data_IF_169207170528
#
_entry.id   IF_169207170528
#
_cell.length_a   1.000
_cell.length_b   1.000
_cell.length_c   1.000
_cell.angle_alpha   90.00
_cell.angle_beta   90.00
_cell.angle_gamma   90.00
#
_symmetry.space_group_name_H-M   'P 1'
#
loop_
_entity.id
_entity.type
_entity.pdbx_description
1 polymer ?
#
# COMPACT_ATOMS: atom_id res chain seq x y z
N UNK A 1 23.41 -65.68 16.05
CA UNK A 1 22.54 -65.92 14.91
C UNK A 1 22.09 -64.43 14.47
N UNK A 2 22.76 -63.57 14.58
CA UNK A 2 23.59 -63.24 13.19
C UNK A 2 23.56 -62.83 12.14
N UNK A 3 22.81 -61.75 11.54
CA UNK A 3 22.78 -61.41 10.21
C UNK A 3 22.73 -59.58 10.08
N UNK A 4 23.92 -59.02 10.24
CA UNK A 4 24.54 -58.05 9.46
C UNK A 4 23.83 -57.77 8.48
N UNK A 5 23.15 -56.09 8.31
CA UNK A 5 23.16 -55.49 6.86
C UNK A 5 23.77 -54.58 7.02
N UNK A 6 25.06 -54.57 6.14
CA UNK A 6 25.16 -53.13 5.77
C UNK A 6 25.16 -52.15 4.51
N UNK A 7 25.04 -50.94 4.56
CA UNK A 7 24.56 -49.65 3.30
C UNK A 7 25.81 -49.50 3.03
N UNK A 8 26.74 -49.16 2.28
CA UNK A 8 27.68 -48.41 1.68
C UNK A 8 27.46 -47.15 1.41
N UNK A 9 28.47 -46.12 2.48
CA UNK A 9 28.30 -44.72 1.92
C UNK A 9 29.35 -45.01 0.31
N UNK A 10 28.85 -43.79 -0.49
CA UNK A 10 29.60 -43.79 -1.75
C UNK A 10 29.43 -41.68 -1.44
N UNK A 11 30.78 -40.82 -1.19
CA UNK A 11 31.23 -40.04 -1.58
C UNK A 11 30.92 -39.39 -2.74
N UNK A 12 30.49 -38.28 -3.06
CA UNK A 12 30.13 -37.09 -4.38
C UNK A 12 29.62 -35.52 -4.20
N UNK A 13 31.14 -35.40 -4.37
CA UNK A 13 30.62 -33.81 -4.47
C UNK A 13 30.30 -33.12 -4.10
N UNK A 14 31.26 -31.98 -3.31
CA UNK A 14 30.77 -30.94 -2.44
C UNK A 14 30.82 -29.95 -3.87
N UNK A 15 29.76 -29.62 -4.04
CA UNK A 15 29.20 -28.03 -5.00
C UNK A 15 28.98 -26.68 -4.14
N UNK A 16 30.43 -25.86 -3.98
CA UNK A 16 30.27 -24.22 -3.46
C UNK A 16 29.44 -23.59 -4.29
N UNK A 17 27.92 -23.40 -3.59
CA UNK A 17 26.82 -22.21 -4.16
C UNK A 17 27.63 -21.35 -2.87
N UNK A 18 27.88 -20.13 -3.74
CA UNK A 18 27.95 -18.76 -2.98
C UNK A 18 26.49 -18.51 -2.68
N UNK A 19 26.20 -18.33 -1.73
CA UNK A 19 24.74 -17.69 -1.60
C UNK A 19 24.69 -16.56 -0.59
N UNK A 20 24.08 -15.37 -2.15
CA UNK A 20 23.36 -13.97 -1.31
C UNK A 20 22.70 -14.29 -0.10
N UNK A 21 23.14 -13.29 0.78
CA UNK A 21 22.41 -13.20 2.01
C UNK A 21 21.44 -12.72 2.01
N UNK A 22 20.21 -12.56 2.64
CA UNK A 22 18.96 -11.71 2.19
C UNK A 22 17.82 -12.50 2.93
N UNK A 23 17.65 -13.66 4.25
CA UNK A 23 16.60 -13.70 4.82
C UNK A 23 17.54 -14.79 6.03
N UNK A 24 17.36 -14.08 6.87
CA UNK A 24 17.36 -14.30 8.31
C UNK A 24 16.15 -15.69 8.78
N UNK A 25 16.34 -16.59 9.00
CA UNK A 25 15.48 -17.64 9.70
C UNK A 25 16.07 -17.72 10.91
N UNK A 26 15.33 -17.31 11.82
CA UNK A 26 15.61 -17.10 13.19
C UNK A 26 14.87 -17.93 13.68
N UNK A 27 15.46 -19.60 14.19
CA UNK A 27 15.42 -20.51 15.13
C UNK A 27 15.77 -20.19 16.09
N UNK A 28 15.22 -20.39 17.19
CA UNK A 28 15.42 -19.89 18.49
C UNK A 28 15.83 -21.08 19.24
N UNK A 29 17.27 -21.33 19.51
CA UNK A 29 18.03 -22.81 20.12
C UNK A 29 18.79 -21.60 20.94
N UNK A 30 18.40 -22.16 22.27
CA UNK A 30 19.36 -21.65 23.55
C UNK A 30 20.85 -22.49 23.47
N UNK A 31 22.20 -22.09 23.53
CA UNK A 31 23.04 -22.45 24.14
C UNK A 31 24.61 -21.43 24.77
N UNK A 32 24.82 -21.70 25.46
CA UNK A 32 26.11 -20.23 25.74
C UNK A 32 27.11 -20.51 25.42
N UNK A 33 27.56 -19.31 25.33
CA UNK A 33 28.88 -18.45 25.82
C UNK A 33 30.62 -19.62 25.48
N UNK A 34 31.41 -19.18 24.24
CA UNK A 34 32.93 -19.26 25.04
C UNK A 34 33.67 -18.25 23.60
N UNK A 35 34.42 -17.52 24.06
CA UNK A 35 34.86 -16.99 23.10
C UNK A 35 36.59 -17.45 22.94
N UNK A 36 37.02 -16.94 21.83
CA UNK A 36 38.28 -16.67 21.21
C UNK A 36 38.57 -16.15 19.79
N UNK A 37 39.88 -15.72 19.93
CA UNK A 37 39.99 -14.88 18.41
C UNK A 37 40.14 -15.27 17.39
N UNK A 38 40.38 -14.33 16.69
CA UNK A 38 41.52 -14.95 15.37
C UNK A 38 41.91 -13.62 14.33
N UNK A 39 43.25 -12.69 14.37
CA UNK A 39 43.87 -11.61 13.44
C UNK A 39 43.57 -12.70 11.95
N UNK A 40 42.93 -11.92 11.23
CA UNK A 40 43.13 -12.11 9.35
C UNK A 40 43.02 -10.91 8.74
N UNK A 41 43.90 -11.14 7.78
CA UNK A 41 43.94 -9.65 7.01
C UNK A 41 43.75 -10.03 5.83
N UNK A 42 43.32 -9.25 4.77
CA UNK A 42 43.08 -9.77 3.38
C UNK A 42 42.27 -8.81 2.55
N UNK A 43 42.80 -8.25 1.56
CA UNK A 43 42.72 -7.40 0.46
C UNK A 43 41.30 -6.98 -0.05
N UNK A 44 41.58 -5.22 -0.01
CA UNK A 44 40.79 -4.74 -1.23
C UNK A 44 39.97 -4.83 -2.42
N UNK A 45 39.15 -5.18 -3.20
CA UNK A 45 38.42 -4.97 -4.36
C UNK A 45 37.71 -4.14 -4.45
N UNK A 46 37.93 -3.07 -4.71
CA UNK A 46 36.92 -1.85 -5.66
C UNK A 46 36.45 -2.63 -6.98
N UNK A 47 35.27 -2.81 -6.54
CA UNK A 47 34.22 -3.10 -7.89
C UNK A 47 33.16 -1.73 -7.52
N UNK A 48 33.57 -0.57 -8.43
CA UNK A 48 32.53 0.37 -8.78
C UNK A 48 31.42 -0.39 -9.66
N UNK A 49 30.12 -1.31 -9.05
CA UNK A 49 29.20 -0.87 -9.56
C UNK A 49 28.39 0.28 -9.78
N UNK A 50 28.48 0.43 -11.54
CA UNK A 50 27.41 1.76 -11.56
C UNK A 50 25.74 1.56 -11.03
N UNK A 51 25.38 2.20 -10.01
CA UNK A 51 24.04 1.95 -9.69
C UNK A 51 23.51 3.12 -10.82
N UNK A 52 23.20 2.57 -11.88
CA UNK A 52 21.89 3.01 -12.41
C UNK A 52 20.59 3.52 -11.90
N UNK A 53 21.14 5.08 -11.67
CA UNK A 53 19.89 5.59 -11.01
C UNK A 53 18.71 5.96 -12.20
N UNK A 54 17.77 5.49 -12.07
CA UNK A 54 16.36 4.92 -12.34
C UNK A 54 15.98 6.78 -12.45
N UNK A 55 15.82 7.02 -13.97
CA UNK A 55 15.68 8.46 -14.22
C UNK A 55 14.21 8.59 -13.45
N UNK A 56 13.50 9.14 -12.58
CA UNK A 56 12.74 9.55 -12.03
C UNK A 56 11.65 9.92 -12.94
N UNK A 57 10.89 9.49 -12.93
CA UNK A 57 9.90 10.22 -14.20
C UNK A 57 8.96 10.58 -13.14
N UNK A 58 9.28 12.08 -12.58
CA UNK A 58 8.46 12.73 -12.23
C UNK A 58 7.05 13.07 -12.37
N UNK A 59 5.75 12.35 -11.66
CA UNK A 59 4.87 13.07 -12.06
C UNK A 59 4.45 13.99 -11.40
N UNK A 60 3.75 14.63 -12.57
CA UNK A 60 2.98 16.47 -11.82
C UNK A 60 1.89 15.77 -11.43
N UNK A 61 1.33 16.61 -10.33
CA UNK A 61 0.52 16.81 -9.59
C UNK A 61 -1.08 16.71 -10.40
N UNK A 62 -1.16 17.61 -11.15
CA UNK A 62 -2.02 17.29 -12.49
C UNK A 62 -2.05 16.28 -12.75
N UNK A 63 -1.37 15.10 -12.57
CA UNK A 63 -1.66 13.96 -13.37
C UNK A 63 -2.75 13.17 -12.64
N UNK A 64 -3.00 13.58 -11.21
CA UNK A 64 -3.49 12.56 -10.39
C UNK A 64 -4.98 13.59 -10.44
N UNK A 65 -5.29 14.48 -11.48
CA UNK A 65 -6.13 15.93 -10.79
C UNK A 65 -8.17 14.56 -10.85
N UNK A 66 -7.67 13.49 -11.72
CA UNK A 66 -8.78 12.78 -11.51
C UNK A 66 -8.32 11.62 -10.84
N UNK A 67 -8.01 11.09 -10.28
CA UNK A 67 -7.43 10.05 -9.07
C UNK A 67 -9.10 9.70 -8.10
N UNK A 68 -8.76 8.47 -8.06
CA UNK A 68 -10.10 8.09 -7.44
C UNK A 68 -9.79 7.67 -6.18
N UNK A 69 -11.02 8.23 -5.27
CA UNK A 69 -11.15 7.68 -3.89
C UNK A 69 -10.76 6.56 -3.46
N UNK A 70 -10.43 6.21 -1.96
CA UNK A 70 -10.86 5.20 -1.65
C UNK A 70 -12.49 4.74 -1.38
N UNK A 71 -12.16 3.08 -2.11
CA UNK A 71 -14.25 2.90 -2.23
C UNK A 71 -14.21 3.09 -3.44
N UNK A 72 -13.91 3.93 -4.20
CA UNK A 72 -14.20 4.28 -5.55
C UNK A 72 -14.22 3.43 -6.72
N UNK A 73 -14.91 3.16 -7.44
CA UNK A 73 -14.59 2.40 -8.59
C UNK A 73 -14.40 2.32 -9.74
N UNK A 74 -12.90 1.54 -10.26
CA UNK A 74 -12.80 2.39 -11.86
C UNK A 74 -13.59 0.84 -12.37
N UNK A 75 -14.06 0.72 -13.05
CA UNK A 75 -14.75 0.22 -14.42
C UNK A 75 -13.63 0.08 -15.85
N UNK A 76 -13.63 -1.15 -16.13
CA UNK A 76 -12.73 -1.13 -17.76
C UNK A 76 -13.34 -2.53 -18.45
N UNK A 77 -13.01 -2.44 -19.30
CA UNK A 77 -13.41 -4.09 -20.62
C UNK A 77 -12.16 -5.13 -20.55
N UNK A 78 -12.22 -5.88 -20.11
CA UNK A 78 -10.97 -7.04 -19.53
C UNK A 78 -10.01 -6.77 -21.06
N UNK A 79 -10.81 -7.27 -22.18
CA UNK A 79 -10.44 -7.50 -23.51
C UNK A 79 -9.32 -6.23 -24.14
N UNK A 80 -9.71 -5.00 -24.08
CA UNK A 80 -9.62 -3.91 -24.47
C UNK A 80 -8.93 -2.94 -23.40
N UNK A 81 -8.82 -3.08 -21.94
CA UNK A 81 -8.40 -2.06 -20.98
C UNK A 81 -9.35 -0.49 -21.18
N UNK A 82 -9.79 -0.76 -21.90
CA UNK A 82 -10.62 0.79 -22.09
C UNK A 82 -11.96 1.04 -21.15
N UNK A 83 -11.95 2.50 -20.91
CA UNK A 83 -12.56 2.37 -19.31
C UNK A 83 -14.30 3.21 -19.83
N UNK A 84 -15.16 2.45 -18.83
CA UNK A 84 -16.51 2.90 -19.46
C UNK A 84 -17.40 2.96 -18.09
N UNK A 85 -18.46 4.26 -18.46
CA UNK A 85 -18.94 4.50 -17.53
C UNK A 85 -20.25 3.45 -17.37
N UNK A 86 -20.66 2.55 -18.02
CA UNK A 86 -21.82 1.91 -18.21
C UNK A 86 -21.00 0.17 -18.19
N UNK A 87 -21.92 -0.29 -17.91
CA UNK A 87 -21.82 -2.26 -17.31
C UNK A 87 -22.12 -3.40 -18.63
N UNK A 88 -22.89 -2.26 -19.54
CA UNK A 88 -23.23 -3.14 -20.94
C UNK A 88 -21.96 -3.52 -21.18
N UNK A 89 -20.97 -3.72 -21.49
CA UNK A 89 -20.10 -4.52 -21.87
C UNK A 89 -19.86 -5.98 -21.48
N UNK A 90 -19.44 -7.18 -22.19
CA UNK A 90 -19.92 -8.24 -21.81
C UNK A 90 -18.74 -8.70 -20.88
N UNK A 91 -17.71 -8.04 -20.97
CA UNK A 91 -16.18 -8.40 -19.75
C UNK A 91 -15.76 -7.40 -19.23
N UNK A 92 -16.74 -6.49 -18.50
CA UNK A 92 -16.49 -5.27 -17.96
C UNK A 92 -15.92 -6.02 -15.94
N UNK A 93 -14.93 -5.54 -16.02
CA UNK A 93 -14.08 -5.55 -14.46
C UNK A 93 -13.99 -4.39 -13.40
N UNK A 94 -14.73 -4.37 -12.60
CA UNK A 94 -14.51 -3.59 -11.10
C UNK A 94 -13.19 -3.22 -10.70
N UNK A 95 -12.24 -2.47 -10.54
CA UNK A 95 -11.39 -2.88 -9.65
C UNK A 95 -11.51 -1.29 -8.08
N UNK A 96 -10.74 -1.81 -7.34
CA UNK A 96 -11.34 -0.50 -6.62
C UNK A 96 -10.25 -0.84 -5.42
N UNK A 97 -9.28 0.49 -4.49
CA UNK A 97 -9.01 0.45 -3.29
C UNK A 97 -9.62 0.56 -2.37
N UNK A 98 -9.81 -0.02 -1.18
CA UNK A 98 -10.43 -0.33 0.32
C UNK A 98 -9.70 0.54 1.13
N UNK A 99 -8.64 -0.17 1.16
CA UNK A 99 -8.00 0.98 2.12
C UNK A 99 -6.06 0.37 2.20
N UNK A 100 -5.29 1.19 3.17
CA UNK A 100 -3.84 1.11 2.74
C UNK A 100 -3.68 0.76 4.46
N UNK A 101 -1.86 0.47 4.76
CA UNK A 101 -1.54 0.06 5.82
C UNK A 101 -0.44 0.53 6.02
N UNK A 102 0.60 0.69 6.95
CA UNK A 102 2.05 0.86 6.97
C UNK A 102 2.47 0.29 8.23
N UNK A 103 3.25 -0.95 8.45
CA UNK A 103 3.90 -2.00 9.42
C UNK A 103 5.77 -2.25 9.21
N UNK A 104 6.21 -2.02 10.11
CA UNK A 104 7.53 -2.78 9.83
C UNK A 104 7.82 -4.35 9.60
N UNK A 105 6.85 -5.13 9.74
CA UNK A 105 6.50 -6.31 9.08
C UNK A 105 5.55 -6.95 9.04
N UNK A 106 5.30 -7.96 8.14
CA UNK A 106 4.01 -9.02 8.20
C UNK A 106 4.37 -10.33 8.13
N UNK A 107 2.69 -10.93 8.34
CA UNK A 107 3.66 -12.47 8.76
C UNK A 107 2.45 -13.12 7.45
N UNK A 108 3.09 -13.91 7.04
CA UNK A 108 2.68 -15.26 5.94
C UNK A 108 2.43 -16.48 6.34
N UNK A 109 1.34 -16.94 6.32
CA UNK A 109 0.68 -18.46 6.63
C UNK A 109 0.75 -19.57 5.28
N UNK A 110 1.56 -20.33 5.77
CA UNK A 110 1.63 -21.37 4.24
C UNK A 110 0.17 -22.29 5.25
N UNK A 111 -0.80 -22.34 3.95
CA UNK A 111 -2.09 -22.90 4.57
C UNK A 111 -1.91 -24.56 4.55
N UNK A 112 -0.83 -24.90 3.69
CA UNK A 112 -1.04 -26.72 3.96
C UNK A 112 0.05 -27.03 4.67
N UNK A 113 1.38 -26.23 5.26
CA UNK A 113 1.73 -26.29 6.19
C UNK A 113 1.60 -25.83 7.76
N UNK A 114 0.62 -24.62 7.27
CA UNK A 114 0.63 -24.08 8.84
C UNK A 114 1.65 -23.25 9.61
N UNK A 115 2.65 -23.21 8.57
CA UNK A 115 4.04 -22.94 9.13
C UNK A 115 3.75 -20.92 9.08
N UNK A 116 4.80 -20.48 9.79
CA UNK A 116 4.51 -18.62 9.74
C UNK A 116 5.76 -18.22 9.28
N UNK A 117 5.57 -17.49 8.10
CA UNK A 117 6.74 -17.08 7.85
C UNK A 117 7.02 -15.19 8.36
N UNK A 118 7.91 -14.84 9.18
CA UNK A 118 7.89 -13.17 9.14
C UNK A 118 8.56 -12.61 8.26
N UNK A 119 8.20 -11.91 7.56
CA UNK A 119 8.87 -10.88 6.38
C UNK A 119 8.87 -9.26 7.33
N UNK A 120 9.87 -9.15 7.55
CA UNK A 120 10.88 -8.14 7.45
C UNK A 120 11.36 -7.06 6.95
N UNK A 121 10.98 -5.41 6.89
CA UNK A 121 11.12 -4.62 6.17
C UNK A 121 13.17 -4.43 6.14
N UNK A 122 13.74 -4.41 4.84
CA UNK A 122 15.04 -4.00 5.15
C UNK A 122 15.02 -3.01 5.91
N UNK A 123 16.81 -2.41 6.10
CA UNK A 123 16.59 -1.54 7.39
C UNK A 123 16.46 -0.07 6.66
N UNK A 124 16.00 0.55 7.41
CA UNK A 124 15.44 2.29 7.08
C UNK A 124 14.09 1.91 6.59
N UNK A 125 13.31 0.95 5.98
CA UNK A 125 12.37 1.19 5.44
C UNK A 125 11.12 0.06 6.03
N UNK A 126 10.04 0.41 5.75
CA UNK A 126 8.88 -0.27 6.12
C UNK A 126 7.75 -1.36 4.84
N UNK A 127 7.04 -1.70 5.38
CA UNK A 127 5.94 -2.31 4.36
C UNK A 127 4.93 -1.28 4.38
N UNK A 128 4.48 -0.90 3.29
CA UNK A 128 2.90 -0.12 2.94
C UNK A 128 2.57 -1.10 1.95
N UNK A 129 0.76 -1.99 2.62
CA UNK A 129 0.35 -2.84 2.03
C UNK A 129 -0.34 -1.64 1.56
N UNK A 130 -1.62 -2.10 0.19
CA UNK A 130 -2.40 -1.55 -0.06
C UNK A 130 -3.83 -2.64 -0.66
N UNK A 131 -5.06 -2.58 -0.02
CA UNK A 131 -6.19 -3.75 -0.58
C UNK A 131 -6.64 -3.29 -1.76
N UNK A 132 -6.68 -4.03 -2.74
CA UNK A 132 -7.40 -4.15 -4.11
C UNK A 132 -8.03 -5.10 -4.17
N UNK A 133 -9.69 -4.64 -4.86
CA UNK A 133 -10.71 -5.18 -5.11
C UNK A 133 -10.90 -5.61 -6.71
N UNK A 134 -10.71 -6.67 -7.04
CA UNK A 134 -11.78 -6.98 -8.33
C UNK A 134 -12.34 -7.70 -8.51
N UNK A 135 -14.01 -7.30 -8.88
CA UNK A 135 -14.97 -8.02 -9.22
C UNK A 135 -15.63 -7.84 -11.02
N UNK A 136 -16.07 -9.26 -11.30
CA UNK A 136 -16.38 -9.33 -12.43
C UNK A 136 -17.85 -8.81 -12.69
N UNK A 137 -18.19 -7.73 -13.55
CA UNK A 137 -19.45 -7.53 -13.56
C UNK A 137 -20.25 -7.36 -15.35
N UNK A 138 -19.57 -8.05 -15.90
CA UNK A 138 -19.81 -8.66 -16.91
C UNK A 138 -21.04 -10.05 -17.14
N UNK A 139 -21.49 -10.20 -18.35
CA UNK A 139 -22.30 -11.27 -18.86
C UNK A 139 -21.81 -12.66 -17.56
N UNK A 140 -23.52 -13.84 -17.86
CA UNK A 140 -23.19 -14.79 -17.90
C UNK A 140 -22.32 -15.93 -18.56
N UNK A 141 -21.66 -16.81 -18.00
CA UNK A 141 -20.73 -17.71 -18.50
C UNK A 141 -19.37 -16.76 -19.43
N UNK A 142 -19.57 -15.58 -18.99
CA UNK A 142 -18.11 -15.09 -19.17
C UNK A 142 -16.59 -15.55 -18.21
N UNK A 143 -15.64 -14.87 -18.72
CA UNK A 143 -14.55 -15.34 -18.05
C UNK A 143 -13.59 -13.69 -17.72
N UNK A 144 -13.14 -12.97 -17.22
CA UNK A 144 -12.06 -12.28 -17.09
C UNK A 144 -11.12 -12.47 -15.91
N UNK A 145 -9.70 -11.86 -16.24
CA UNK A 145 -8.75 -12.21 -15.60
C UNK A 145 -8.26 -10.79 -14.66
N UNK A 146 -8.21 -10.46 -13.65
CA UNK A 146 -7.98 -9.48 -12.66
C UNK A 146 -6.10 -9.19 -12.93
N UNK A 147 -5.77 -7.91 -12.91
CA UNK A 147 -4.78 -7.35 -13.37
C UNK A 147 -3.75 -8.27 -12.66
N UNK A 148 -2.36 -8.26 -13.54
CA UNK A 148 -1.37 -8.56 -12.94
C UNK A 148 -1.03 -7.57 -11.77
N UNK A 149 -0.20 -7.98 -10.61
CA UNK A 149 0.42 -7.29 -9.78
C UNK A 149 1.57 -6.30 -10.37
N UNK A 150 2.46 -6.65 -11.04
CA UNK A 150 3.39 -5.97 -11.60
C UNK A 150 2.52 -4.79 -12.76
N UNK A 151 1.12 -4.46 -13.13
CA UNK A 151 0.89 -3.34 -13.32
C UNK A 151 0.24 -2.32 -12.40
N UNK A 152 0.42 -2.53 -10.97
CA UNK A 152 0.25 -1.30 -10.06
C UNK A 152 1.95 -0.68 -9.86
N UNK A 153 1.82 0.40 -9.64
CA UNK A 153 2.90 1.21 -8.98
C UNK A 153 2.22 2.14 -7.83
N UNK A 154 3.10 2.30 -6.81
CA UNK A 154 2.72 3.23 -6.02
C UNK A 154 3.53 4.30 -5.89
N UNK A 155 2.84 5.69 -6.43
CA UNK A 155 3.33 6.83 -6.51
C UNK A 155 3.27 8.06 -5.36
N UNK A 156 4.04 8.33 -4.86
CA UNK A 156 4.32 8.77 -3.85
C UNK A 156 5.92 10.06 -3.59
N UNK A 157 5.22 11.88 -4.15
CA UNK A 157 6.08 13.10 -3.73
C UNK A 157 7.62 12.46 -5.05
N UNK A 158 6.75 11.91 -6.41
CA UNK A 158 7.82 11.68 -7.65
C UNK A 158 7.95 10.50 -8.04
N UNK A 159 8.09 9.85 -6.29
CA UNK A 159 8.98 8.54 -6.48
C UNK A 159 7.79 7.18 -6.81
N UNK A 160 8.18 6.39 -7.75
CA UNK A 160 7.79 5.13 -7.43
C UNK A 160 7.77 3.96 -7.01
N UNK A 161 7.44 3.45 -6.56
CA UNK A 161 7.53 1.82 -5.55
C UNK A 161 6.27 0.56 -6.69
N UNK A 162 7.63 -0.04 -6.93
CA UNK A 162 6.64 -1.35 -7.75
C UNK A 162 6.07 -2.32 -6.21
N UNK A 163 4.88 -3.08 -6.18
CA UNK A 163 4.98 -3.84 -5.80
C UNK A 163 5.79 -5.00 -5.33
N UNK A 164 6.44 -5.34 -4.49
CA UNK A 164 7.05 -6.74 -3.81
C UNK A 164 6.42 -8.08 -4.48
N UNK A 165 6.85 -8.26 -5.90
CA UNK A 165 6.73 -9.46 -5.95
C UNK A 165 7.42 -11.15 -4.93
N UNK A 166 7.69 -10.07 -3.73
CA UNK A 166 7.71 -11.34 -2.76
C UNK A 166 7.12 -11.82 -2.69
N UNK A 167 6.78 -13.24 -3.12
CA UNK A 167 6.74 -14.43 -3.20
C UNK A 167 7.76 -15.16 -4.04
N UNK A 168 8.86 -15.30 -3.97
CA UNK A 168 10.13 -15.63 -4.35
C UNK A 168 10.21 -17.06 -4.85
N UNK A 169 11.12 -17.31 -5.86
CA UNK A 169 11.59 -18.59 -6.02
C UNK A 169 11.96 -19.28 -4.82
N UNK A 170 12.80 -18.57 -3.77
CA UNK A 170 13.47 -18.50 -2.61
C UNK A 170 12.41 -19.39 -1.31
N UNK A 171 11.00 -19.37 -1.45
CA UNK A 171 10.07 -20.07 -0.53
C UNK A 171 9.48 -21.06 -1.30
N UNK A 172 9.86 -21.66 -2.98
CA UNK A 172 9.60 -22.91 -3.33
C UNK A 172 8.46 -22.41 -4.43
N UNK A 173 7.97 -21.04 -3.94
CA UNK A 173 6.34 -20.69 -4.53
C UNK A 173 6.72 -20.55 -5.43
N UNK A 174 6.11 -20.73 -7.07
CA UNK A 174 5.42 -20.41 -7.96
C UNK A 174 4.73 -20.17 -8.14
N UNK A 175 3.81 -19.52 -8.06
CA UNK A 175 2.39 -18.85 -8.25
C UNK A 175 2.46 -19.12 -10.14
N UNK A 176 1.65 -20.25 -10.52
CA UNK A 176 1.35 -20.45 -11.82
C UNK A 176 0.44 -19.73 -11.98
N UNK A 177 0.60 -18.78 -12.42
CA UNK A 177 -0.67 -18.31 -13.17
C UNK A 177 -1.58 -19.19 -14.22
N UNK A 178 -2.53 -19.18 -14.14
CA UNK A 178 -3.13 -20.16 -15.13
C UNK A 178 -3.34 -19.29 -16.43
N UNK A 179 -2.81 -20.53 -17.76
CA UNK A 179 -2.70 -19.78 -18.77
C UNK A 179 -3.33 -20.74 -19.39
N UNK A 180 -4.93 -20.78 -19.73
CA UNK A 180 -5.61 -20.95 -20.68
C UNK A 180 -5.37 -21.10 -21.80
N UNK A 181 -5.16 -22.33 -22.46
CA UNK A 181 -4.93 -23.16 -23.94
C UNK A 181 -4.46 -24.38 -23.69
N UNK A 182 -4.10 -25.11 -22.88
CA UNK A 182 -3.60 -26.45 -22.56
C UNK A 182 -4.98 -27.18 -22.83
N UNK A 183 -5.33 -27.97 -24.14
CA UNK A 183 -6.33 -28.87 -23.79
C UNK A 183 -5.89 -29.86 -23.40
N UNK A 184 -5.14 -30.27 -22.25
CA UNK A 184 -4.79 -31.51 -21.56
C UNK A 184 -5.47 -31.31 -19.98
N UNK A 185 -6.80 -31.57 -19.84
CA UNK A 185 -7.53 -31.40 -18.81
C UNK A 185 -7.21 -32.37 -18.03
N UNK A 186 -6.67 -33.66 -18.56
CA UNK A 186 -6.20 -34.91 -17.86
C UNK A 186 -4.85 -35.44 -17.31
N UNK A 187 -3.88 -33.96 -17.63
CA UNK A 187 -2.49 -34.58 -16.81
C UNK A 187 -1.62 -33.68 -16.23
N UNK A 188 -2.58 -32.45 -15.61
CA UNK A 188 -2.04 -31.41 -15.09
C UNK A 188 -1.99 -31.54 -13.40
N UNK A 189 -1.70 -32.85 -13.44
CA UNK A 189 -1.51 -33.01 -12.12
C UNK A 189 0.24 -32.96 -11.63
N UNK A 190 0.00 -32.10 -10.02
CA UNK A 190 1.46 -30.98 -9.33
C UNK A 190 0.96 -29.83 -9.51
N UNK A 191 -0.13 -29.22 -9.38
CA UNK A 191 -0.23 -27.75 -8.54
C UNK A 191 0.49 -28.10 -7.51
N UNK A 192 1.20 -27.19 -7.21
CA UNK A 192 1.77 -27.02 -6.13
C UNK A 192 0.69 -25.88 -5.44
N UNK A 193 -0.47 -25.88 -5.12
CA UNK A 193 -1.33 -25.40 -4.32
C UNK A 193 -1.18 -25.34 -2.90
N UNK A 194 0.29 -24.35 -2.81
CA UNK A 194 0.72 -23.29 -1.62
C UNK A 194 -0.26 -21.92 -1.68
N UNK A 195 -1.28 -22.18 -1.53
CA UNK A 195 -2.28 -20.93 -0.43
C UNK A 195 -1.59 -20.28 0.38
N UNK A 196 -1.51 -18.66 0.45
CA UNK A 196 -0.69 -18.27 1.33
C UNK A 196 -2.17 -17.13 2.09
N UNK A 197 -1.70 -16.64 3.05
CA UNK A 197 -2.63 -15.74 3.57
C UNK A 197 -1.94 -14.81 4.76
N UNK A 198 -1.87 -13.46 4.46
CA UNK A 198 -1.61 -12.67 5.91
C UNK A 198 -2.42 -12.62 6.93
N UNK A 199 -1.94 -13.61 7.86
CA UNK A 199 -2.93 -14.01 9.37
C UNK A 199 -3.44 -12.68 9.86
N UNK A 200 -3.04 -11.40 9.68
CA UNK A 200 -4.02 -10.21 10.02
C UNK A 200 -4.38 -9.67 9.27
N UNK A 201 -4.35 -9.94 7.44
CA UNK A 201 -5.15 -9.04 6.60
C UNK A 201 -5.92 -10.16 5.53
N UNK A 202 -5.34 -11.45 5.49
CA UNK A 202 -6.04 -12.15 4.39
C UNK A 202 -5.54 -12.14 3.15
N UNK A 203 -5.72 -12.09 1.63
CA UNK A 203 -5.15 -12.93 1.37
C UNK A 203 -4.05 -11.95 0.17
N UNK A 204 -3.01 -12.44 -0.03
CA UNK A 204 -2.13 -11.55 -1.35
C UNK A 204 -2.81 -11.44 -2.37
N UNK A 205 -2.78 -10.07 -3.08
CA UNK A 205 -3.28 -9.72 -4.43
C UNK A 205 -2.73 -10.65 -5.27
N UNK A 206 -2.95 -11.17 -6.27
CA UNK A 206 -2.35 -11.93 -7.23
C UNK A 206 -3.70 -12.01 -8.67
N UNK A 207 -2.58 -12.50 -9.30
CA UNK A 207 -3.26 -12.82 -10.87
C UNK A 207 -4.75 -13.86 -11.36
N UNK A 208 -6.13 -13.55 -11.16
CA UNK A 208 -6.78 -14.22 -11.36
C UNK A 208 -7.80 -15.00 -12.27
N UNK A 209 -8.55 -15.68 -12.92
CA UNK A 209 -9.58 -15.92 -13.79
C UNK A 209 -10.95 -16.03 -12.59
N UNK A 210 -11.55 -14.93 -12.94
CA UNK A 210 -12.92 -14.85 -11.89
C UNK A 210 -14.45 -15.21 -13.33
N UNK A 211 -14.77 -16.62 -12.85
CA UNK A 211 -15.96 -16.91 -13.82
C UNK A 211 -17.16 -16.73 -13.15
N UNK A 212 -18.20 -16.27 -14.31
CA UNK A 212 -19.29 -15.78 -13.56
C UNK A 212 -20.02 -16.69 -13.67
N UNK A 213 -20.43 -17.46 -12.94
CA UNK A 213 -21.91 -18.86 -13.15
C UNK A 213 -23.00 -17.98 -12.92
N UNK A 214 -23.62 -17.44 -12.73
CA UNK A 214 -24.26 -16.35 -11.56
C UNK A 214 -24.84 -15.04 -11.53
N UNK A 215 -25.89 -14.81 -11.26
CA UNK A 215 -26.56 -13.10 -10.91
C UNK A 215 -25.26 -12.83 -9.75
N UNK A 216 -24.62 -13.50 -8.88
CA UNK A 216 -23.87 -12.53 -8.35
C UNK A 216 -22.52 -12.08 -8.54
N UNK A 217 -21.97 -11.21 -8.22
CA UNK A 217 -20.59 -10.75 -8.71
C UNK A 217 -19.63 -11.59 -8.27
N UNK A 218 -18.67 -12.23 -9.03
CA UNK A 218 -17.65 -12.92 -8.36
C UNK A 218 -16.12 -11.92 -8.04
N UNK A 219 -16.00 -11.81 -6.88
CA UNK A 219 -14.64 -10.87 -6.53
C UNK A 219 -13.59 -11.41 -6.13
N UNK A 220 -12.90 -10.85 -5.88
CA UNK A 220 -11.52 -11.54 -5.68
C UNK A 220 -10.65 -9.80 -4.70
N UNK A 221 -10.61 -10.15 -3.77
CA UNK A 221 -9.70 -9.12 -2.81
C UNK A 221 -8.36 -9.65 -2.54
N UNK A 222 -7.31 -8.63 -2.10
CA UNK A 222 -6.29 -9.12 -1.84
C UNK A 222 -5.43 -7.40 -1.62
N UNK A 223 -4.45 -8.43 -1.10
CA UNK A 223 -2.91 -6.60 -0.79
C UNK A 223 -1.99 -7.19 -1.60
N UNK A 224 -1.71 -5.67 -1.97
CA UNK A 224 -0.33 -5.75 -2.75
C UNK A 224 0.63 -5.11 -1.52
N UNK A 225 1.90 -5.44 -1.62
CA UNK A 225 2.69 -4.77 -0.73
C UNK A 225 3.95 -4.46 -1.24
N UNK A 226 4.35 -3.15 -0.37
CA UNK A 226 5.25 -2.29 -1.12
C UNK A 226 6.12 -1.68 -0.07
N UNK A 227 7.57 -1.97 -0.57
CA UNK A 227 8.59 -1.60 0.18
C UNK A 227 8.97 -0.05 0.44
N UNK A 228 8.66 0.64 1.23
CA UNK A 228 9.03 2.38 1.39
C UNK A 228 9.93 2.80 1.96
N UNK A 229 10.73 3.90 2.28
CA UNK A 229 11.22 4.24 3.33
C UNK A 229 10.73 4.31 4.43
N UNK A 230 11.35 4.59 5.94
CA UNK A 230 10.70 4.75 6.77
C UNK A 230 10.14 5.72 6.86
N UNK A 231 10.35 6.72 6.38
CA UNK A 231 9.58 8.05 6.14
C UNK A 231 8.69 8.43 5.73
N UNK A 232 8.24 7.00 5.00
CA UNK A 232 7.01 7.41 3.67
C UNK A 232 5.79 8.11 4.04
N UNK A 233 5.43 9.16 3.37
CA UNK A 233 4.52 10.07 3.56
C UNK A 233 3.27 9.33 2.58
N UNK A 234 2.45 8.86 3.32
CA UNK A 234 1.23 9.05 2.42
C UNK A 234 0.03 9.81 2.17
N UNK A 235 0.39 11.19 2.81
CA UNK A 235 -0.32 11.94 2.35
C UNK A 235 -0.83 12.32 0.91
N UNK A 236 0.06 12.07 0.01
CA UNK A 236 0.32 12.55 -1.84
C UNK A 236 0.21 11.37 -2.17
N UNK A 237 0.14 9.75 -1.56
CA UNK A 237 0.26 8.75 -2.09
C UNK A 237 -0.51 8.21 -3.23
N UNK A 238 -0.62 7.89 -4.24
CA UNK A 238 -1.18 7.82 -4.92
C UNK A 238 -1.01 5.78 -5.53
N UNK A 239 -2.15 5.07 -5.31
CA UNK A 239 -2.25 3.74 -6.42
C UNK A 239 -2.07 3.70 -8.09
N UNK A 240 -1.75 3.18 -8.58
CA UNK A 240 -1.66 3.78 -10.42
C UNK A 240 -2.24 2.27 -10.62
N UNK A 241 -3.25 2.02 -11.67
CA UNK A 241 -2.99 0.31 -12.49
C UNK A 241 -2.22 1.12 -14.09
N UNK A 242 -1.36 0.47 -14.30
CA UNK A 242 -1.30 0.35 -15.89
C UNK A 242 -2.31 -0.50 -16.72
N UNK A 243 -3.17 -0.53 -17.01
CA UNK A 243 -4.22 -0.87 -17.99
C UNK A 243 -4.26 -0.69 -19.35
N UNK A 244 -3.69 -0.91 -20.42
CA UNK A 244 -3.08 -1.06 -21.56
C UNK A 244 -3.51 0.33 -22.32
N UNK A 245 -5.22 0.81 -22.10
CA UNK A 245 -5.47 1.97 -22.41
C UNK A 245 -5.89 2.71 -21.48
N UNK A 246 -5.84 2.74 -20.31
CA UNK A 246 -6.31 3.31 -19.32
C UNK A 246 -5.02 3.38 -18.14
N UNK A 247 -5.22 4.50 -17.68
CA UNK A 247 -4.23 4.24 -16.16
C UNK A 247 -4.66 5.54 -15.04
N UNK A 248 -5.89 4.34 -14.28
CA UNK A 248 -6.64 4.85 -13.54
C UNK A 248 -5.54 4.84 -12.34
N UNK A 249 -5.82 5.94 -11.23
CA UNK A 249 -5.09 6.04 -10.06
C UNK A 249 -5.94 6.34 -8.82
N UNK A 250 -5.75 6.21 -7.89
CA UNK A 250 -6.39 6.04 -6.28
C UNK A 250 -5.30 6.74 -5.23
N UNK A 251 -5.98 7.63 -4.91
CA UNK A 251 -5.61 8.58 -3.67
C UNK A 251 -5.86 7.60 -2.54
N UNK A 252 -4.68 7.71 -1.82
CA UNK A 252 -4.75 5.98 -0.61
C UNK A 252 -4.68 6.97 0.48
N UNK A 253 -4.86 7.97 1.01
CA UNK A 253 -5.26 8.74 2.04
C UNK A 253 -6.65 9.54 2.27
N UNK A 254 -7.07 8.73 3.42
CA UNK A 254 -8.49 8.60 3.73
C UNK A 254 -9.21 9.87 3.79
N UNK A 255 -8.18 10.72 4.77
CA UNK A 255 -8.69 12.35 5.81
C UNK A 255 -9.77 12.80 4.28
N UNK A 256 -10.55 12.56 4.02
CA UNK A 256 -11.44 13.56 2.90
C UNK A 256 -12.20 14.10 4.25
N UNK A 257 -11.69 14.83 4.63
CA UNK A 257 -12.83 16.31 5.14
C UNK A 257 -12.69 17.41 4.73
N UNK A 258 -13.85 18.11 5.15
CA UNK A 258 -14.03 19.45 5.14
C UNK A 258 -13.97 20.41 5.88
N UNK A 259 -13.13 21.48 5.86
CA UNK A 259 -13.47 22.65 6.96
C UNK A 259 -13.23 24.18 6.13
N UNK A 260 -14.06 24.83 6.88
CA UNK A 260 -13.82 26.33 6.57
C UNK A 260 -13.43 26.79 7.42
N UNK A 261 -12.51 27.70 6.79
CA UNK A 261 -11.47 28.97 7.80
C UNK A 261 -11.87 30.35 7.24
N UNK A 262 -12.47 31.03 8.30
CA UNK A 262 -12.77 32.56 8.03
C UNK A 262 -12.27 33.27 9.40
N UNK A 263 -12.35 34.66 9.02
CA UNK A 263 -11.95 35.51 9.80
C UNK A 263 -12.93 36.73 9.97
N UNK A 264 -13.95 36.79 10.42
CA UNK A 264 -14.99 37.78 10.88
C UNK A 264 -13.90 39.41 11.36
N UNK A 265 -14.59 39.98 10.25
CA UNK A 265 -14.00 41.45 10.26
C UNK A 265 -13.89 42.66 11.27
N UNK A 266 -15.29 42.27 11.63
CA UNK A 266 -15.47 42.73 13.46
C UNK A 266 -14.92 42.89 14.27
N UNK A 267 -15.53 41.61 14.61
CA UNK A 267 -14.80 40.88 15.89
C UNK A 267 -13.08 40.22 16.09
N UNK A 268 -13.08 40.20 14.67
CA UNK A 268 -11.56 39.97 14.86
C UNK A 268 -11.39 38.03 14.96
N UNK A 269 -12.60 37.74 14.75
CA UNK A 269 -12.81 36.09 15.37
C UNK A 269 -12.26 34.82 14.04
N UNK A 270 -11.55 34.42 14.71
CA UNK A 270 -10.92 33.44 13.65
C UNK A 270 -11.82 32.13 13.98
N UNK A 271 -12.78 31.27 12.66
CA UNK A 271 -13.51 30.77 13.11
C UNK A 271 -13.50 29.71 11.81
N UNK A 272 -13.11 28.13 12.91
CA UNK A 272 -13.05 27.03 12.03
C UNK A 272 -14.40 26.43 12.16
N UNK A 273 -14.82 25.45 11.08
CA UNK A 273 -16.07 25.23 11.45
C UNK A 273 -15.93 23.74 10.26
N UNK A 274 -16.03 22.30 10.88
CA UNK A 274 -16.03 21.34 10.16
C UNK A 274 -17.34 21.14 9.87
N UNK A 275 -16.80 20.71 8.11
CA UNK A 275 -18.40 20.48 7.44
C UNK A 275 -18.17 18.95 7.26
N UNK A 276 -17.61 17.98 7.65
CA UNK A 276 -17.59 16.84 7.11
C UNK A 276 -16.66 16.20 6.79
N UNK A 277 -17.09 15.46 5.38
CA UNK A 277 -16.74 14.67 4.56
C UNK A 277 -16.40 13.13 4.59
N UNK A 278 -15.78 12.10 3.56
CA UNK A 278 -16.09 11.14 3.75
C UNK A 278 -15.02 10.44 4.01
N UNK A 279 -13.95 11.10 4.91
CA UNK A 279 -13.25 10.69 5.68
C UNK A 279 -13.22 10.49 7.28
N UNK A 280 -14.88 11.59 7.47
CA UNK A 280 -14.97 12.34 8.89
C UNK A 280 -15.09 10.63 9.60
N UNK A 281 -15.66 9.45 9.94
CA UNK A 281 -15.02 8.65 10.72
C UNK A 281 -13.85 8.31 11.32
N UNK A 282 -12.44 8.88 10.32
CA UNK A 282 -11.55 8.65 10.86
C UNK A 282 -10.62 9.43 11.66
N UNK A 283 -11.25 10.91 12.00
CA UNK A 283 -10.55 11.99 12.57
C UNK A 283 -11.76 11.49 14.09
N UNK A 284 -10.01 11.87 14.91
CA UNK A 284 -10.24 11.89 16.15
C UNK A 284 -10.43 12.93 16.69
N UNK A 285 -9.60 14.00 16.49
CA UNK A 285 -9.78 15.59 16.91
C UNK A 285 -9.45 16.43 15.31
N UNK A 286 -9.61 17.95 15.75
CA UNK A 286 -8.85 18.84 14.73
C UNK A 286 -8.11 19.83 15.90
N UNK A 287 -6.76 20.16 16.13
CA UNK A 287 -6.01 20.84 16.45
C UNK A 287 -5.76 22.22 15.42
N UNK A 288 -6.37 23.56 15.95
CA UNK A 288 -5.97 24.87 15.41
C UNK A 288 -4.89 25.86 16.36
N UNK A 289 -4.33 25.96 15.52
CA UNK A 289 -3.03 26.61 15.98
C UNK A 289 -2.58 28.59 15.09
N UNK A 290 -3.15 29.51 15.78
CA UNK A 290 -3.31 30.48 15.17
C UNK A 290 -1.76 31.60 15.65
N UNK A 291 -0.96 31.88 15.03
CA UNK A 291 0.43 32.83 15.09
C UNK A 291 -0.80 34.38 14.88
N UNK A 292 -0.67 35.16 16.07
CA UNK A 292 -1.53 36.46 15.80
C UNK A 292 0.07 37.67 15.38
N UNK A 293 -0.96 38.60 14.35
CA UNK A 293 -0.13 39.55 13.97
C UNK A 293 0.80 40.43 15.38
N UNK A 294 0.11 40.58 16.65
CA UNK A 294 0.71 41.09 17.55
C UNK A 294 2.03 40.18 18.27
N UNK A 295 2.26 38.90 17.82
CA UNK A 295 3.13 38.07 18.11
C UNK A 295 2.64 36.93 19.09
N UNK A 296 1.54 36.69 19.49
CA UNK A 296 1.19 35.95 20.55
C UNK A 296 0.61 34.95 19.62
N UNK A 297 0.50 33.26 20.48
CA UNK A 297 -0.16 32.61 19.95
C UNK A 297 -1.06 31.87 20.38
N UNK A 298 -2.54 31.51 20.17
CA UNK A 298 -3.35 30.55 20.66
C UNK A 298 -3.97 29.62 19.84
N UNK A 299 -4.57 28.71 20.79
CA UNK A 299 -4.64 27.29 20.24
C UNK A 299 -6.59 26.95 20.58
N UNK A 300 -6.77 26.15 19.73
CA UNK A 300 -8.15 25.55 20.13
C UNK A 300 -8.33 24.06 19.17
N UNK A 301 -9.45 23.45 19.96
CA UNK A 301 -9.55 22.06 19.49
C UNK A 301 -10.70 22.01 19.01
N UNK A 302 -10.91 21.25 18.39
CA UNK A 302 -12.32 21.09 17.55
C UNK A 302 -12.73 19.72 17.15
N UNK A 303 -14.10 19.15 17.78
CA UNK A 303 -14.46 17.89 17.80
C UNK A 303 -15.12 17.50 16.06
N UNK A 304 -14.80 16.39 15.92
CA UNK A 304 -15.20 16.37 14.48
C UNK A 304 -16.68 16.08 14.28
N UNK A 305 -17.37 17.06 15.01
CA UNK A 305 -19.31 16.97 15.00
C UNK A 305 -19.58 17.98 13.66
N UNK A 306 -20.07 17.39 12.80
CA UNK A 306 -20.26 18.31 11.23
C UNK A 306 -21.29 19.62 12.32
N UNK A 307 -20.69 20.82 11.58
CA UNK A 307 -21.72 22.21 12.58
C UNK A 307 -20.60 22.24 13.37
N UNK A 308 -19.74 22.02 13.87
CA UNK A 308 -19.10 22.26 15.32
C UNK A 308 -18.16 23.09 14.60
N UNK A 309 -17.98 24.07 15.42
CA UNK A 309 -17.13 25.81 15.17
C UNK A 309 -16.47 26.18 16.47
N UNK A 310 -14.83 26.39 15.96
CA UNK A 310 -14.15 26.66 17.07
C UNK A 310 -14.10 28.08 16.75
N UNK A 311 -13.78 28.78 18.07
CA UNK A 311 -13.47 30.33 17.78
C UNK A 311 -12.61 30.37 18.37
N UNK A 312 -11.61 30.96 17.58
CA UNK A 312 -10.55 31.94 18.13
C UNK A 312 -10.17 33.36 18.19
N UNK A 313 -9.75 34.47 19.46
CA UNK A 313 -9.39 35.42 19.32
C UNK A 313 -8.17 36.02 18.24
N UNK A 314 -8.42 36.48 17.28
CA UNK A 314 -7.45 36.77 16.58
C UNK A 314 -7.39 38.49 16.59
N UNK A 315 -6.58 39.10 15.93
CA UNK A 315 -6.34 40.35 15.92
C UNK A 315 -6.65 41.09 14.14
N UNK A 316 -6.14 42.91 14.57
CA UNK A 316 -6.53 43.44 13.48
C UNK A 316 -6.35 42.98 12.06
N UNK A 317 -4.74 42.63 12.47
CA UNK A 317 -4.17 42.43 11.39
C UNK A 317 -4.42 40.81 10.85
N UNK A 318 -3.27 40.43 9.84
CA UNK A 318 -2.84 39.16 8.88
C UNK A 318 -2.68 38.24 10.20
N UNK A 319 -3.60 37.56 10.62
CA UNK A 319 -2.79 36.16 11.32
C UNK A 319 -2.56 34.91 10.78
N UNK A 320 -1.71 34.31 11.14
CA UNK A 320 -1.69 32.65 10.37
C UNK A 320 -1.81 31.78 11.28
N UNK A 321 -2.97 30.76 10.54
CA UNK A 321 -3.81 30.02 10.96
C UNK A 321 -3.44 28.62 9.91
N UNK A 322 -3.06 27.59 11.26
CA UNK A 322 -2.91 26.20 10.78
C UNK A 322 -3.60 25.27 11.30
N UNK A 323 -4.04 24.61 10.76
CA UNK A 323 -5.58 23.34 11.06
C UNK A 323 -4.81 21.90 11.03
N UNK A 324 -4.97 21.46 12.06
CA UNK A 324 -3.73 20.05 11.77
C UNK A 324 -5.07 18.95 12.15
N UNK A 325 -5.52 18.03 11.19
CA UNK A 325 -6.72 16.43 11.27
C UNK A 325 -5.60 15.66 12.15
N UNK A 326 -6.24 15.44 13.13
CA UNK A 326 -5.47 14.37 13.95
C UNK A 326 -6.37 13.12 13.71
N UNK A 327 -6.30 11.80 13.30
CA UNK A 327 -6.76 10.92 12.86
C UNK A 327 -6.31 9.65 13.83
N UNK A 328 -7.67 8.75 14.23
CA UNK A 328 -7.76 7.40 15.18
C UNK A 328 -6.50 6.39 14.71
N UNK A 329 -6.04 6.62 13.61
CA UNK A 329 -4.98 6.20 13.52
C UNK A 329 -3.51 6.28 13.90
N UNK A 330 -3.50 7.73 14.32
CA UNK A 330 -2.48 8.41 15.31
C UNK A 330 -1.61 9.05 14.32
N UNK A 331 -2.41 9.54 12.70
CA UNK A 331 -1.77 9.84 11.70
C UNK A 331 -2.48 11.29 11.69
N UNK A 332 -1.19 12.40 11.49
CA UNK A 332 -1.84 13.73 11.47
C UNK A 332 -1.61 13.99 10.24
N UNK A 333 -2.35 14.94 9.87
CA UNK A 333 -1.73 16.08 8.18
C UNK A 333 -2.32 17.60 8.34
N UNK A 334 -1.98 18.38 7.93
CA UNK A 334 -1.70 19.86 8.03
C UNK A 334 -3.21 20.11 6.97
N UNK A 335 -4.17 20.47 7.29
CA UNK A 335 -5.29 20.83 6.14
C UNK A 335 -5.56 22.08 5.27
N UNK A 336 -4.90 22.96 6.60
CA UNK A 336 -4.25 24.62 6.35
C UNK A 336 -3.47 25.31 6.81
N UNK A 337 -2.65 26.16 6.12
CA UNK A 337 -1.28 26.94 6.72
C UNK A 337 -1.57 27.66 6.02
N UNK A 338 -1.94 29.07 6.34
CA UNK A 338 -2.10 30.39 5.58
C UNK A 338 -2.58 31.44 6.42
N UNK A 339 -2.25 32.38 5.70
CA UNK A 339 -2.46 34.11 6.35
C UNK A 339 -4.04 34.22 6.29
N UNK A 340 -4.73 34.34 6.90
CA UNK A 340 -6.46 34.77 7.23
C UNK A 340 -6.35 35.97 7.59
N UNK A 341 -6.92 36.87 6.42
CA UNK A 341 -7.52 38.59 6.83
C UNK A 341 -8.63 38.76 7.20
N UNK A 342 -9.30 39.54 7.47
CA UNK A 342 -9.90 39.91 7.68
C UNK A 342 -11.09 40.71 5.91
N UNK A 343 -11.80 40.00 6.13
CA UNK A 343 -12.25 40.31 4.72
C UNK A 343 -13.26 42.10 4.72
N UNK A 344 -12.26 42.93 4.05
CA UNK A 344 -13.19 44.19 4.21
C UNK A 344 -14.07 44.32 3.46
N UNK A 345 -15.23 44.99 3.64
CA UNK A 345 -16.24 44.94 3.00
C UNK A 345 -16.30 45.64 1.81
N UNK A 346 -16.02 45.34 0.83
CA UNK A 346 -16.41 46.02 -0.90
C UNK A 346 -17.72 46.93 -0.78
#
# INVERSE_FOLDING_TARGET
MDSRIRFCFSAGVLILLLFCAGCTETTQTNAETLLSGGEGSGSEGSGGGSVQSAEAIAYDAAMFRNALNLGERFRYDHATGQSYDDTSSKNTVSLFVETSSDRPYYQIRNLKTGALTKCTASAGKKYYLVSVSAAHLGGYGTTVVTPHPGLFELASEGVTYKPEQVIGESIGVQIKNYLPGSDSYRNADRTMTETFVFEDFGEIYVRKELYKAGKDAVMQNGWLVFEVPAGFNDVNAYLMADLTNSLPAWKLFDAQVELSVAKDPIYRTILVEFRGGPGTRTVRDITIEAALSDGSATAATLQPVIGEVAELQGTSGDDHVKVVVNLYSGKRFVYFDDIVRAKTRG
#
